data_IF_930690711197
#
_entry.id   IF_930690711197
#
_cell.length_a   1.000
_cell.length_b   1.000
_cell.length_c   1.000
_cell.angle_alpha   90.00
_cell.angle_beta   90.00
_cell.angle_gamma   90.00
#
_symmetry.space_group_name_H-M   'P 1'
#
loop_
_entity.id
_entity.type
_entity.pdbx_description
1 polymer ?
#
# COMPACT_ATOMS: atom_id res chain seq x y z
N UNK A 1 -12.31 18.12 -12.37
CA UNK A 1 -11.05 18.73 -12.16
C UNK A 1 -10.04 18.13 -12.46
N UNK A 2 -8.75 17.91 -13.29
CA UNK A 2 -7.64 17.10 -13.30
C UNK A 2 -7.20 18.30 -11.83
N UNK A 3 -6.46 17.52 -10.92
CA UNK A 3 -5.90 18.36 -9.56
C UNK A 3 -4.47 18.49 -10.26
N UNK A 4 -3.54 19.48 -10.13
CA UNK A 4 -2.50 19.48 -10.22
C UNK A 4 -1.72 18.91 -8.95
N UNK A 5 -0.46 18.23 -9.31
CA UNK A 5 0.80 17.89 -8.37
C UNK A 5 1.82 18.29 -7.96
N UNK A 6 2.17 19.02 -7.01
CA UNK A 6 1.72 18.60 -5.84
C UNK A 6 0.43 19.12 -5.50
N UNK A 7 -0.54 18.12 -5.13
CA UNK A 7 -2.32 18.61 -4.21
C UNK A 7 -1.75 19.18 -3.23
N UNK A 8 -2.04 20.16 -3.01
CA UNK A 8 -2.31 20.87 -1.42
C UNK A 8 -3.83 21.07 -1.12
N UNK A 9 -4.41 20.68 -0.34
CA UNK A 9 -5.86 21.01 0.44
C UNK A 9 -6.12 21.99 0.84
N UNK A 10 -7.07 22.70 0.66
CA UNK A 10 -7.33 24.44 0.39
C UNK A 10 -7.27 24.41 2.03
N UNK A 11 -6.70 25.56 2.95
CA UNK A 11 -6.44 25.65 4.18
C UNK A 11 -7.93 25.64 5.41
N UNK A 12 -8.65 26.29 4.34
CA UNK A 12 -9.79 26.04 4.93
C UNK A 12 -10.69 25.11 5.45
N UNK A 13 -10.35 24.20 4.41
CA UNK A 13 -10.88 22.55 4.34
C UNK A 13 -10.06 21.78 5.52
N UNK A 14 -9.18 21.99 6.13
CA UNK A 14 -8.08 21.84 7.49
C UNK A 14 -8.78 21.52 8.51
N UNK A 15 -9.23 20.83 9.62
CA UNK A 15 -9.29 20.80 10.86
C UNK A 15 -8.77 22.29 12.01
N UNK A 16 -7.98 22.62 11.51
CA UNK A 16 -7.09 24.23 11.85
C UNK A 16 -5.97 24.31 11.09
N UNK A 17 -4.91 24.97 11.78
CA UNK A 17 -3.80 25.31 11.15
C UNK A 17 -2.65 24.23 11.25
N UNK A 18 -2.48 23.84 10.34
CA UNK A 18 -1.11 22.85 10.71
C UNK A 18 -0.01 23.08 11.55
N UNK A 19 0.22 22.02 12.20
CA UNK A 19 1.14 22.11 13.13
C UNK A 19 2.51 23.06 13.17
N UNK A 20 3.36 23.60 14.24
CA UNK A 20 4.85 23.86 13.89
C UNK A 20 5.69 22.57 14.30
N UNK A 21 7.01 23.26 13.97
CA UNK A 21 8.53 22.18 14.30
C UNK A 21 8.25 21.77 15.87
N UNK A 22 7.86 22.79 16.91
CA UNK A 22 7.68 22.97 18.20
C UNK A 22 6.80 22.07 19.02
N UNK A 23 5.72 22.04 18.36
CA UNK A 23 4.65 20.85 18.40
C UNK A 23 4.83 19.94 18.28
N UNK A 24 5.00 19.84 17.68
CA UNK A 24 5.77 18.22 17.07
C UNK A 24 6.52 17.42 17.61
N UNK A 25 7.53 18.24 17.68
CA UNK A 25 8.80 18.00 18.92
C UNK A 25 8.83 17.73 20.27
N UNK A 26 7.44 18.22 21.09
CA UNK A 26 6.90 18.35 22.40
C UNK A 26 5.48 17.53 22.57
N UNK A 27 5.14 16.97 21.25
CA UNK A 27 4.30 16.13 21.62
C UNK A 27 4.44 14.79 21.98
N UNK A 28 3.67 14.36 23.05
CA UNK A 28 3.66 13.36 23.93
C UNK A 28 2.54 12.33 23.81
N UNK A 29 1.36 12.55 22.98
CA UNK A 29 0.77 11.46 22.57
C UNK A 29 1.54 11.03 21.63
N UNK A 30 1.53 9.65 21.73
CA UNK A 30 2.11 9.10 20.74
C UNK A 30 0.70 8.16 20.17
N UNK A 31 1.31 7.68 18.61
CA UNK A 31 0.09 6.14 18.58
C UNK A 31 1.46 5.08 18.53
N UNK A 32 0.90 3.68 18.29
CA UNK A 32 1.21 2.55 18.38
C UNK A 32 2.22 2.63 17.43
N UNK A 33 3.29 1.94 17.04
CA UNK A 33 3.87 1.52 15.87
C UNK A 33 4.54 -0.03 15.63
N UNK A 34 4.71 0.25 14.23
CA UNK A 34 5.64 -1.72 14.07
C UNK A 34 7.29 -1.13 14.60
N UNK A 35 7.63 -2.76 15.38
CA UNK A 35 9.16 -2.62 16.06
C UNK A 35 9.85 -1.95 14.89
N UNK A 36 9.86 -2.27 13.45
CA UNK A 36 10.88 -2.03 12.63
C UNK A 36 10.70 -0.49 12.08
N UNK A 37 9.55 0.60 12.59
CA UNK A 37 9.70 2.00 11.91
C UNK A 37 10.41 2.61 12.91
N UNK A 38 11.23 3.29 12.17
CA UNK A 38 12.23 3.76 12.60
C UNK A 38 12.12 5.26 13.12
N UNK A 39 11.01 5.77 12.60
CA UNK A 39 10.08 7.06 13.01
C UNK A 39 9.56 6.99 14.26
N UNK A 40 8.46 8.16 14.64
CA UNK A 40 7.77 8.76 15.24
C UNK A 40 6.31 9.31 14.92
N UNK A 41 5.08 8.32 15.06
CA UNK A 41 3.70 9.09 15.16
C UNK A 41 3.12 9.51 16.47
N UNK A 42 2.92 10.88 16.03
CA UNK A 42 2.33 11.69 17.26
C UNK A 42 1.02 12.68 17.09
N UNK A 43 0.24 12.24 17.78
CA UNK A 43 -0.98 13.13 17.60
C UNK A 43 -0.94 14.80 18.47
N UNK A 44 -1.75 15.73 17.76
CA UNK A 44 -1.29 17.07 18.14
C UNK A 44 -3.08 17.62 17.54
N UNK A 45 -3.35 18.25 18.87
CA UNK A 45 -4.34 19.04 19.21
C UNK A 45 -5.48 18.29 18.97
N UNK A 46 -5.37 16.31 18.80
CA UNK A 46 -6.56 16.08 18.91
C UNK A 46 -6.92 15.85 17.38
N UNK A 47 -6.26 16.48 16.70
CA UNK A 47 -7.14 17.34 15.56
C UNK A 47 -5.64 16.74 14.03
N UNK A 48 -4.56 16.16 14.22
CA UNK A 48 -3.25 15.92 13.37
C UNK A 48 -2.51 14.71 13.93
N UNK A 49 -2.25 14.25 12.90
CA UNK A 49 -1.57 13.10 13.33
C UNK A 49 -0.18 13.37 12.36
N UNK A 50 0.89 13.50 13.18
CA UNK A 50 2.10 14.04 12.35
C UNK A 50 2.85 12.17 12.58
N UNK A 51 3.59 12.04 11.08
CA UNK A 51 4.28 11.34 11.08
C UNK A 51 5.80 11.68 10.42
N UNK A 52 6.94 11.54 11.24
CA UNK A 52 8.40 11.99 10.87
C UNK A 52 9.42 10.88 11.01
N UNK A 53 10.58 10.73 10.46
CA UNK A 53 11.70 10.12 11.03
C UNK A 53 12.57 9.82 9.95
N UNK A 54 13.48 8.85 10.11
CA UNK A 54 14.57 8.38 9.04
C UNK A 54 13.93 7.24 7.99
N UNK A 55 12.56 6.91 8.27
CA UNK A 55 11.99 5.68 7.27
C UNK A 55 10.95 6.67 6.40
N UNK A 56 10.47 7.57 7.09
CA UNK A 56 9.45 8.49 5.98
C UNK A 56 9.65 8.95 4.38
N UNK A 57 9.39 8.52 3.40
CA UNK A 57 9.64 8.78 2.15
C UNK A 57 8.89 9.46 1.64
N UNK A 58 9.51 10.14 0.56
CA UNK A 58 8.34 10.84 -0.61
C UNK A 58 7.53 10.46 -1.00
N UNK A 59 7.45 8.96 -1.18
CA UNK A 59 6.53 8.34 -1.53
C UNK A 59 5.05 8.29 -1.18
N UNK A 60 5.31 8.79 0.11
CA UNK A 60 4.23 8.67 1.44
C UNK A 60 3.23 10.23 1.12
N UNK A 61 3.49 11.16 0.17
CA UNK A 61 2.86 11.81 0.57
C UNK A 61 4.02 13.44 0.32
N UNK A 62 3.93 14.34 -0.32
CA UNK A 62 4.90 15.39 -0.33
C UNK A 62 4.25 16.62 0.64
N UNK A 63 4.92 16.27 1.60
CA UNK A 63 4.78 17.37 2.54
C UNK A 63 6.49 17.60 3.41
N UNK A 64 7.22 18.64 2.16
CA UNK A 64 8.61 19.00 3.50
C UNK A 64 7.97 19.67 4.32
N UNK A 65 8.30 19.72 5.54
CA UNK A 65 8.07 20.64 6.32
C UNK A 65 9.04 20.62 7.55
N UNK A 66 9.99 21.82 7.30
CA UNK A 66 11.48 22.28 8.12
C UNK A 66 12.42 21.21 7.76
N UNK A 67 12.72 21.11 6.46
CA UNK A 67 13.87 20.45 5.98
C UNK A 67 14.09 18.85 6.73
N UNK A 68 12.90 18.58 7.20
CA UNK A 68 12.70 16.91 7.39
C UNK A 68 11.24 16.52 7.08
N UNK A 69 11.22 15.13 6.20
CA UNK A 69 9.85 14.94 5.47
C UNK A 69 8.56 14.43 6.90
N UNK A 70 7.82 15.21 6.44
CA UNK A 70 6.49 15.16 7.67
C UNK A 70 5.46 15.09 6.56
N UNK A 71 4.62 13.79 7.31
CA UNK A 71 3.33 13.93 7.00
C UNK A 71 2.07 14.15 7.90
N UNK A 72 1.44 15.19 7.49
CA UNK A 72 0.34 15.28 8.60
C UNK A 72 -0.52 15.40 8.26
N UNK A 73 -1.63 14.47 8.74
CA UNK A 73 -2.69 13.98 8.66
C UNK A 73 -3.45 14.34 9.48
N UNK A 74 -5.26 14.93 9.17
CA UNK A 74 -6.22 14.74 10.34
C UNK A 74 -6.43 13.41 10.78
N UNK A 75 -5.98 14.02 12.10
CA UNK A 75 -6.98 12.76 13.44
C UNK A 75 -8.18 11.99 12.86
N UNK A 76 -8.09 11.02 12.32
CA UNK A 76 -9.28 9.94 12.73
C UNK A 76 -9.37 8.98 14.03
N UNK A 77 -10.25 9.44 14.92
CA UNK A 77 -10.63 8.27 16.17
C UNK A 77 -10.56 7.16 15.90
N UNK A 78 -9.79 6.06 16.42
CA UNK A 78 -9.94 4.78 15.55
C UNK A 78 -10.48 3.72 16.67
N UNK A 79 -11.28 2.42 16.18
CA UNK A 79 -11.32 1.24 17.19
C UNK A 79 -10.46 0.04 16.31
N UNK A 80 -11.00 -0.83 17.04
CA UNK A 80 -9.86 -2.45 16.66
C UNK A 80 -11.28 -2.56 15.39
N UNK A 81 -10.83 -3.23 14.27
CA UNK A 81 -11.11 -3.39 13.02
C UNK A 81 -12.04 -4.90 12.52
N UNK A 82 -12.40 -5.49 14.24
CA UNK A 82 -13.29 -6.55 14.27
C UNK A 82 -14.74 -7.06 13.43
N UNK A 83 -15.28 -5.93 12.74
CA UNK A 83 -16.90 -5.33 12.50
C UNK A 83 -17.03 -4.72 11.22
N UNK A 84 -16.58 -4.17 10.78
CA UNK A 84 -16.84 -2.61 9.65
C UNK A 84 -16.60 -2.81 8.15
N UNK A 85 -16.80 -3.47 7.36
CA UNK A 85 -16.89 -3.56 6.01
C UNK A 85 -17.79 -3.73 4.77
N UNK A 86 -18.91 -3.04 4.54
CA UNK A 86 -19.36 -2.90 3.18
C UNK A 86 -18.82 -2.18 2.32
N UNK A 87 -17.90 -1.18 2.30
CA UNK A 87 -17.73 -0.02 1.11
C UNK A 87 -16.76 0.19 0.03
N UNK A 88 -16.00 -0.95 0.41
CA UNK A 88 -14.25 -1.10 -0.34
C UNK A 88 -14.84 -0.99 -2.08
N UNK A 89 -16.18 -1.53 -2.37
CA UNK A 89 -16.51 -1.45 -3.98
C UNK A 89 -16.15 -0.38 -4.94
N UNK A 90 -15.74 0.90 -4.13
CA UNK A 90 -15.86 2.09 -5.59
C UNK A 90 -14.94 2.16 -6.30
N UNK A 91 -13.30 1.84 -5.32
CA UNK A 91 -11.85 1.72 -5.78
C UNK A 91 -11.80 1.13 -7.29
N UNK A 92 -12.47 -0.36 -7.07
CA UNK A 92 -12.19 -1.22 -8.72
C UNK A 92 -12.89 -0.71 -9.75
N UNK A 93 -13.74 0.53 -9.02
CA UNK A 93 -14.51 1.17 -10.70
C UNK A 93 -13.67 1.79 -11.88
N UNK A 94 -12.37 2.30 -11.09
CA UNK A 94 -11.30 3.28 -11.79
C UNK A 94 -11.18 2.51 -13.66
N UNK A 95 -11.50 3.96 -14.64
CA UNK A 95 -11.29 3.25 -15.69
C UNK A 95 -9.72 2.75 -16.05
N UNK A 96 -9.82 1.55 -16.42
CA UNK A 96 -8.32 0.86 -16.37
C UNK A 96 -7.88 1.44 -17.48
N UNK A 97 -6.11 2.26 -17.49
CA UNK A 97 -5.62 3.37 -18.35
C UNK A 97 -4.84 1.70 -19.35
N UNK A 98 -4.86 1.09 -19.36
CA UNK A 98 -4.06 -0.47 -20.24
C UNK A 98 -3.00 -0.39 -20.55
N UNK A 99 -2.68 -0.05 -18.97
CA UNK A 99 -1.27 -0.44 -18.39
C UNK A 99 -0.73 -0.43 -17.01
N UNK A 100 0.03 -1.34 -17.02
CA UNK A 100 0.53 -1.86 -15.11
C UNK A 100 1.39 -0.38 -15.06
N UNK A 101 1.57 -0.04 -13.80
CA UNK A 101 2.23 1.19 -13.47
C UNK A 101 1.70 2.45 -12.38
N UNK A 102 2.49 3.23 -11.93
CA UNK A 102 1.70 4.06 -11.11
C UNK A 102 0.79 5.31 -11.99
N UNK A 103 0.07 5.62 -11.37
CA UNK A 103 -0.77 6.74 -11.60
C UNK A 103 -0.94 8.05 -12.35
N UNK A 104 0.73 8.01 -12.68
CA UNK A 104 1.24 8.53 -13.75
C UNK A 104 2.22 8.62 -14.67
N UNK A 105 1.77 7.40 -15.20
CA UNK A 105 2.33 6.45 -16.50
C UNK A 105 4.01 6.39 -16.03
N UNK A 106 3.98 6.48 -14.73
CA UNK A 106 5.62 5.77 -14.45
C UNK A 106 5.36 4.85 -13.36
N UNK A 107 6.88 4.23 -13.80
CA UNK A 107 7.29 3.03 -12.66
C UNK A 107 5.96 2.27 -11.68
N UNK A 108 5.92 1.11 -11.88
CA UNK A 108 5.45 0.04 -10.75
C UNK A 108 5.77 0.70 -9.29
N UNK A 109 5.12 0.99 -8.53
CA UNK A 109 5.29 1.57 -7.10
C UNK A 109 4.94 0.60 -5.91
N UNK A 110 5.98 -1.03 -6.11
CA UNK A 110 6.34 -2.08 -5.46
C UNK A 110 7.76 -2.18 -5.89
N UNK A 111 8.30 -2.82 -4.22
CA UNK A 111 9.74 -3.12 -3.92
C UNK A 111 10.23 -4.53 -5.38
N UNK A 112 8.89 -5.36 -5.77
CA UNK A 112 9.44 -6.16 -6.60
C UNK A 112 10.09 -5.34 -8.00
N UNK A 113 9.70 -4.35 -7.87
CA UNK A 113 9.90 -3.60 -9.35
C UNK A 113 11.12 -2.38 -9.09
N UNK A 114 11.85 -2.52 -8.20
CA UNK A 114 12.92 -1.61 -7.68
C UNK A 114 13.99 -1.67 -8.56
N UNK A 115 14.92 -0.76 -8.90
CA UNK A 115 16.03 -1.64 -9.64
C UNK A 115 16.90 -0.06 -9.38
N UNK A 116 18.18 0.18 -9.07
CA UNK A 116 19.46 0.89 -8.65
C UNK A 116 19.34 1.67 -10.14
N UNK A 117 19.54 0.89 -10.97
CA UNK A 117 20.03 1.80 -12.09
C UNK A 117 18.66 2.16 -13.19
N UNK A 118 17.56 2.47 -12.68
CA UNK A 118 16.38 2.67 -13.03
C UNK A 118 15.92 1.90 -14.75
N UNK A 119 16.29 0.21 -14.66
CA UNK A 119 16.38 -0.23 -15.76
C UNK A 119 14.46 -0.40 -16.17
N UNK A 120 14.28 0.16 -16.92
CA UNK A 120 12.86 0.10 -17.67
C UNK A 120 12.26 -1.59 -17.49
N UNK A 121 12.96 -2.36 -18.17
CA UNK A 121 12.55 -3.66 -18.02
C UNK A 121 12.26 -4.26 -16.83
N UNK A 122 12.67 -3.68 -15.23
CA UNK A 122 12.15 -4.15 -14.23
C UNK A 122 11.32 -3.33 -13.67
N UNK A 123 11.30 -1.81 -14.14
CA UNK A 123 10.31 -0.77 -13.57
C UNK A 123 9.25 -0.30 -13.74
N UNK A 124 9.39 -0.74 -15.04
CA UNK A 124 8.07 -0.18 -16.28
C UNK A 124 8.05 1.51 -16.65
N UNK A 125 6.62 1.84 -16.90
CA UNK A 125 5.33 1.17 -17.02
C UNK A 125 5.48 -0.08 -17.55
N UNK A 126 4.68 -0.84 -17.50
CA UNK A 126 4.72 -2.17 -18.00
C UNK A 126 3.04 -2.30 -18.70
N UNK A 127 3.24 -3.56 -20.19
CA UNK A 127 1.98 -2.99 -20.93
C UNK A 127 1.25 -4.31 -20.98
N UNK A 128 2.29 -5.30 -20.98
CA UNK A 128 1.23 -6.63 -20.92
C UNK A 128 1.67 -7.32 -19.37
N UNK A 129 0.80 -8.76 -19.02
CA UNK A 129 0.49 -9.28 -17.59
C UNK A 129 1.99 -10.31 -18.14
N UNK A 130 2.53 -10.62 -19.01
CA UNK A 130 3.36 -11.24 -19.06
C UNK A 130 4.67 -10.79 -19.22
N UNK A 131 5.08 -9.07 -19.46
CA UNK A 131 5.98 -8.73 -19.24
C UNK A 131 6.34 -8.02 -17.78
N UNK A 132 4.71 -8.04 -16.94
CA UNK A 132 4.60 -7.70 -15.39
C UNK A 132 5.48 -9.28 -14.83
N UNK A 133 5.08 -10.07 -15.28
CA UNK A 133 6.05 -11.48 -14.80
C UNK A 133 7.34 -11.87 -14.66
N UNK A 134 7.81 -11.20 -16.14
CA UNK A 134 8.72 -10.73 -16.59
C UNK A 134 9.71 -9.79 -15.47
N UNK A 135 9.41 -8.81 -15.25
CA UNK A 135 9.78 -7.83 -14.09
C UNK A 135 10.10 -8.11 -13.28
N UNK A 136 9.45 -9.44 -12.34
CA UNK A 136 9.35 -9.40 -11.45
C UNK A 136 10.73 -10.63 -11.63
N UNK A 137 10.75 -11.57 -12.48
CA UNK A 137 11.81 -12.69 -12.53
C UNK A 137 13.24 -11.73 -12.65
N UNK A 138 12.73 -11.07 -13.23
CA UNK A 138 13.90 -10.33 -13.85
C UNK A 138 14.84 -9.22 -12.44
N UNK A 139 13.74 -8.63 -11.63
CA UNK A 139 13.99 -8.34 -10.34
C UNK A 139 14.76 -9.06 -9.44
N UNK A 140 14.15 -10.41 -9.25
CA UNK A 140 14.79 -11.55 -8.75
C UNK A 140 16.14 -12.26 -9.19
N UNK A 141 16.43 -11.98 -10.29
CA UNK A 141 17.41 -12.25 -10.64
C UNK A 141 18.93 -11.21 -10.63
N UNK A 142 18.64 -9.95 -10.79
CA UNK A 142 19.23 -8.64 -10.37
C UNK A 142 19.85 -8.90 -9.30
N UNK A 143 18.79 -9.54 -8.31
CA UNK A 143 19.41 -9.30 -6.38
C UNK A 143 20.04 -10.59 -6.18
N UNK A 144 19.66 -11.66 -6.94
CA UNK A 144 20.72 -12.66 -6.56
C UNK A 144 22.38 -12.14 -7.11
N UNK A 145 22.10 -11.80 -8.66
CA UNK A 145 23.47 -11.19 -9.16
C UNK A 145 24.38 -10.32 -8.37
N UNK A 146 23.95 -9.59 -7.74
CA UNK A 146 23.86 -8.33 -6.87
C UNK A 146 24.77 -8.91 -5.55
N UNK A 147 24.19 -9.63 -5.11
CA UNK A 147 24.80 -10.49 -4.03
C UNK A 147 25.92 -11.42 -4.58
N UNK A 148 26.49 -11.75 -5.96
CA UNK A 148 27.41 -12.45 -6.16
C UNK A 148 27.13 -14.05 -5.98
N UNK A 149 25.36 -14.41 -6.12
CA UNK A 149 24.90 -16.31 -5.88
C UNK A 149 24.39 -16.09 -7.08
N UNK A 150 23.73 -17.08 -6.65
CA UNK A 150 22.80 -17.86 -7.69
C UNK A 150 21.24 -18.33 -7.18
N UNK A 151 20.26 -18.36 -7.43
CA UNK A 151 18.89 -19.12 -7.08
C UNK A 151 18.61 -20.01 -8.25
N UNK A 152 18.36 -21.54 -7.71
CA UNK A 152 17.40 -22.17 -8.44
C UNK A 152 16.09 -21.78 -8.71
N UNK A 153 15.68 -21.14 -7.92
CA UNK A 153 14.53 -21.07 -7.88
C UNK A 153 13.57 -19.67 -8.59
N UNK A 154 14.69 -18.66 -8.61
CA UNK A 154 15.20 -17.19 -9.64
C UNK A 154 14.76 -18.23 -11.08
N UNK A 155 15.72 -18.97 -11.40
CA UNK A 155 15.55 -19.93 -12.86
C UNK A 155 14.37 -20.44 -13.38
N UNK A 156 13.51 -20.92 -12.01
CA UNK A 156 12.28 -21.36 -12.52
C UNK A 156 11.22 -20.01 -12.67
N UNK A 157 11.76 -19.08 -11.80
CA UNK A 157 10.21 -17.65 -12.05
C UNK A 157 10.65 -17.22 -13.50
N UNK A 158 11.24 -17.59 -14.35
CA UNK A 158 11.72 -17.11 -15.16
C UNK A 158 11.06 -17.08 -16.29
N UNK A 159 11.19 -18.53 -16.00
CA UNK A 159 10.59 -19.90 -17.18
C UNK A 159 9.25 -19.88 -16.92
N UNK A 160 8.41 -19.82 -15.98
CA UNK A 160 7.02 -19.90 -15.51
C UNK A 160 6.21 -18.95 -14.86
N UNK A 161 6.86 -17.68 -14.30
CA UNK A 161 5.82 -16.81 -13.81
C UNK A 161 5.22 -15.75 -15.16
N UNK A 162 5.96 -15.13 -15.78
CA UNK A 162 5.27 -14.78 -17.11
C UNK A 162 4.09 -15.97 -17.93
N UNK A 163 4.14 -16.94 -17.51
CA UNK A 163 3.07 -17.63 -18.22
C UNK A 163 2.08 -18.44 -17.41
N UNK A 164 2.59 -18.40 -15.69
CA UNK A 164 1.64 -18.66 -14.82
C UNK A 164 0.03 -18.18 -14.40
N UNK A 165 0.57 -16.37 -14.50
CA UNK A 165 -0.96 -15.52 -13.86
C UNK A 165 -0.74 -15.08 -15.58
N UNK A 166 -2.24 -15.20 -16.14
CA UNK A 166 -2.71 -14.82 -17.19
C UNK A 166 -4.08 -14.00 -17.02
N UNK A 167 -4.61 -12.62 -17.75
CA UNK A 167 -5.55 -12.68 -17.99
C UNK A 167 -6.54 -11.82 -17.18
N UNK A 168 -5.63 -10.59 -16.37
CA UNK A 168 -5.85 -10.10 -15.25
C UNK A 168 -5.51 -8.62 -15.98
N UNK A 169 -6.68 -7.54 -16.14
CA UNK A 169 -6.64 -6.66 -16.87
C UNK A 169 -6.30 -5.61 -15.87
N UNK A 170 -5.10 -4.36 -15.99
CA UNK A 170 -4.64 -3.11 -14.85
C UNK A 170 -5.83 -2.74 -14.33
N UNK A 171 -5.75 -2.84 -12.48
CA UNK A 171 -6.95 -2.22 -12.18
C UNK A 171 -6.04 -1.18 -10.71
N UNK A 172 -7.14 -0.30 -10.65
CA UNK A 172 -6.73 0.52 -9.76
C UNK A 172 -6.66 -0.52 -8.33
N UNK A 173 -5.61 -0.63 -7.65
CA UNK A 173 -4.84 -1.31 -6.81
C UNK A 173 -3.98 -0.62 -5.19
N UNK A 174 -4.27 -0.37 -4.03
CA UNK A 174 -3.75 0.19 -3.07
C UNK A 174 -2.85 -0.49 -2.98
N UNK A 175 -2.21 -1.83 -2.92
CA UNK A 175 -0.52 -2.25 -3.10
C UNK A 175 -0.50 -2.78 -1.72
N UNK A 176 -0.84 -2.23 -0.45
CA UNK A 176 -0.63 -2.46 1.06
C UNK A 176 -2.11 -2.38 1.61
N UNK A 177 -3.04 -3.45 1.41
CA UNK A 177 -4.25 -3.46 1.97
C UNK A 177 -4.16 -4.24 3.23
N UNK A 178 -3.27 -4.35 3.90
CA UNK A 178 -3.13 -4.91 4.96
C UNK A 178 -4.25 -4.33 6.41
N UNK A 179 -4.34 -4.77 7.45
CA UNK A 179 -5.38 -4.21 8.78
C UNK A 179 -5.03 -2.89 9.37
N UNK A 180 -3.89 -2.60 9.50
CA UNK A 180 -3.55 -1.68 10.15
C UNK A 180 -3.24 -0.33 8.92
N UNK A 181 -3.83 -0.63 7.45
CA UNK A 181 -3.90 0.33 6.63
C UNK A 181 -5.12 1.18 6.59
N UNK A 182 -6.07 0.47 7.51
CA UNK A 182 -7.60 0.74 7.75
C UNK A 182 -8.13 1.38 8.85
N UNK A 183 -8.44 2.76 8.52
CA UNK A 183 -9.35 3.54 9.93
C UNK A 183 -10.82 3.16 9.78
N UNK A 184 -11.42 2.58 11.13
CA UNK A 184 -12.42 2.66 11.31
C UNK A 184 -13.03 3.60 12.27
N UNK A 185 -14.12 3.87 12.09
CA UNK A 185 -14.75 4.78 13.40
C UNK A 185 -16.00 3.85 13.65
N UNK A 186 -16.49 4.51 15.01
CA UNK A 186 -17.87 4.11 15.44
C UNK A 186 -18.75 5.40 15.27
N UNK A 187 -19.86 4.49 14.99
CA UNK A 187 -21.28 5.37 14.70
C UNK A 187 -22.18 4.78 15.55
N UNK A 188 -22.94 4.95 16.32
CA UNK A 188 -24.34 5.43 16.69
C UNK A 188 -26.05 4.62 15.63
N UNK A 189 -26.44 3.87 15.50
CA UNK A 189 -27.08 3.85 14.54
C UNK A 189 -28.22 4.40 15.35
N UNK A 190 -28.98 5.53 15.17
CA UNK A 190 -29.84 6.49 15.22
C UNK A 190 -31.38 5.70 15.38
N UNK A 191 -31.43 4.50 14.70
CA UNK A 191 -32.75 3.59 15.05
C UNK A 191 -32.23 2.85 15.86
N UNK A 192 -31.74 1.90 16.03
CA UNK A 192 -31.20 0.33 16.47
C UNK A 192 -30.78 0.83 18.07
N UNK A 193 -29.61 2.46 18.10
CA UNK A 193 -28.88 2.41 19.32
C UNK A 193 -28.27 1.76 19.57
N UNK A 194 -27.82 0.52 18.64
CA UNK A 194 -26.25 0.03 18.71
C UNK A 194 -25.13 0.88 17.86
N UNK A 195 -24.16 0.51 19.06
CA UNK A 195 -22.53 0.79 18.08
C UNK A 195 -22.33 0.32 16.57
N UNK A 196 -22.15 0.49 15.83
CA UNK A 196 -21.80 0.67 14.52
C UNK A 196 -20.22 0.94 14.05
N UNK A 197 -19.88 0.30 13.38
CA UNK A 197 -18.59 0.58 13.35
C UNK A 197 -18.31 0.94 11.45
N UNK A 198 -17.80 2.07 10.85
CA UNK A 198 -18.20 2.02 9.62
C UNK A 198 -16.53 2.63 9.19
N UNK A 199 -16.01 2.22 7.78
CA UNK A 199 -14.89 2.46 7.06
C UNK A 199 -14.76 3.94 6.93
N UNK A 200 -13.69 4.56 8.14
CA UNK A 200 -13.45 6.15 7.94
C UNK A 200 -12.36 6.50 6.72
N UNK A 201 -11.69 5.65 6.55
CA UNK A 201 -10.50 5.47 5.55
C UNK A 201 -9.82 4.10 5.44
N UNK A 202 -8.72 4.45 3.99
CA UNK A 202 -7.88 3.83 3.81
C UNK A 202 -6.43 4.66 3.78
N UNK A 203 -5.50 4.17 4.49
CA UNK A 203 -4.29 5.12 4.46
C UNK A 203 -3.23 4.29 3.94
N UNK A 204 -1.73 5.07 3.93
CA UNK A 204 -0.72 4.02 3.27
C UNK A 204 -0.90 3.95 1.88
N UNK A 205 -1.06 5.11 1.02
CA UNK A 205 -1.39 4.93 -0.48
C UNK A 205 -0.04 4.87 -0.96
N UNK A 206 0.96 4.64 -0.69
CA UNK A 206 2.39 4.85 -1.15
C UNK A 206 2.67 3.66 -2.44
N UNK A 207 2.53 2.45 -2.39
CA UNK A 207 2.13 1.37 -3.46
C UNK A 207 1.22 1.44 -4.15
N UNK A 208 0.30 2.54 -4.34
CA UNK A 208 -1.06 2.46 -5.00
C UNK A 208 -0.72 2.41 -6.58
N UNK A 209 -1.28 1.90 -7.24
CA UNK A 209 -0.96 2.18 -8.76
C UNK A 209 -2.21 1.32 -9.30
N UNK A 210 -1.96 0.79 -10.92
CA UNK A 210 -2.17 -0.22 -11.66
C UNK A 210 -1.71 -1.34 -11.90
N UNK A 211 -2.08 -2.70 -11.34
CA UNK A 211 -1.49 -3.67 -10.75
C UNK A 211 -2.69 -4.76 -11.69
N UNK A 212 -1.92 -6.03 -11.60
CA UNK A 212 -3.37 -6.97 -12.81
C UNK A 212 -4.06 -6.85 -11.47
N UNK A 213 -5.20 -7.28 -11.65
CA UNK A 213 -6.37 -7.18 -11.06
C UNK A 213 -6.49 -8.38 -9.82
N UNK A 214 -5.63 -9.16 -9.75
CA UNK A 214 -5.59 -10.25 -8.73
C UNK A 214 -4.40 -9.84 -7.65
N UNK A 215 -3.61 -8.71 -7.90
CA UNK A 215 -2.16 -8.26 -7.13
C UNK A 215 -2.77 -8.11 -5.90
N UNK A 216 -3.74 -7.39 -5.48
CA UNK A 216 -4.39 -6.98 -4.49
C UNK A 216 -4.91 -8.30 -3.40
N UNK A 217 -5.15 -9.48 -3.94
CA UNK A 217 -5.59 -10.85 -2.93
C UNK A 217 -4.04 -11.13 -2.94
N UNK A 218 -3.24 -11.75 -4.11
CA UNK A 218 -1.95 -12.92 -4.63
C UNK A 218 -0.92 -11.69 -3.68
N UNK A 219 -0.44 -10.63 -3.61
CA UNK A 219 0.13 -9.77 -2.88
C UNK A 219 0.24 -9.94 -1.13
N UNK A 220 -1.70 -10.07 -0.76
CA UNK A 220 -1.76 -10.28 0.59
C UNK A 220 -1.87 -11.53 1.42
N UNK A 221 -1.76 -12.28 0.14
CA UNK A 221 -1.91 -13.83 0.62
C UNK A 221 -0.65 -14.47 1.52
N UNK A 222 0.70 -14.08 1.06
CA UNK A 222 1.98 -14.80 1.54
C UNK A 222 1.87 -14.05 2.80
N UNK A 223 1.36 -12.86 3.29
CA UNK A 223 1.58 -12.49 4.65
C UNK A 223 0.51 -12.77 5.90
N UNK A 224 -0.30 -13.57 5.42
CA UNK A 224 -1.64 -13.95 6.15
C UNK A 224 -1.17 -14.86 6.96
N UNK A 225 -1.12 -14.69 8.37
CA UNK A 225 -0.81 -15.90 9.53
C UNK A 225 -1.53 -16.54 10.13
N UNK A 226 -2.92 -16.94 9.76
CA UNK A 226 -3.70 -17.73 9.83
C UNK A 226 -4.07 -18.46 11.68
N UNK A 227 -3.71 -16.50 12.48
CA UNK A 227 -3.53 -16.89 13.93
C UNK A 227 -4.71 -16.21 14.30
N UNK A 228 -5.65 -15.49 13.40
CA UNK A 228 -6.68 -14.53 13.57
C UNK A 228 -7.95 -14.94 12.38
N UNK A 229 -8.53 -14.40 12.72
CA UNK A 229 -10.23 -13.83 11.69
C UNK A 229 -9.49 -12.97 10.61
N UNK A 230 -8.43 -12.52 10.27
CA UNK A 230 -8.36 -11.57 9.79
C UNK A 230 -8.33 -11.98 8.18
N UNK A 231 -7.76 -13.46 7.41
CA UNK A 231 -7.83 -14.08 6.81
C UNK A 231 -9.39 -14.17 6.05
N UNK A 232 -10.35 -14.45 6.73
CA UNK A 232 -12.01 -14.41 6.43
C UNK A 232 -12.40 -12.84 6.35
N UNK A 233 -11.88 -12.15 6.51
CA UNK A 233 -12.03 -10.95 6.29
C UNK A 233 -11.54 -10.46 5.19
N UNK A 234 -10.19 -10.89 4.86
CA UNK A 234 -9.97 -10.70 3.39
C UNK A 234 -10.80 -11.10 2.34
N UNK A 235 -11.02 -12.19 2.59
CA UNK A 235 -11.93 -13.08 1.58
C UNK A 235 -13.63 -12.76 1.44
N UNK A 236 -13.81 -11.81 1.93
CA UNK A 236 -14.95 -11.19 2.20
C UNK A 236 -15.27 -9.70 1.63
N UNK A 237 -13.61 -9.40 1.03
CA UNK A 237 -13.62 -7.73 0.06
C UNK A 237 -12.85 -8.19 -0.83
N UNK A 238 -12.09 -9.53 -1.44
CA UNK A 238 -11.72 -9.51 -2.62
C UNK A 238 -11.38 -10.77 -2.96
N UNK A 239 -12.24 -10.90 -4.10
CA UNK A 239 -12.38 -12.46 -4.87
C UNK A 239 -11.46 -13.58 -4.32
N UNK A 240 -11.17 -14.47 -3.41
CA UNK A 240 -10.27 -15.48 -3.39
C UNK A 240 -9.78 -15.99 -4.64
N UNK A 241 -8.46 -15.95 -5.19
CA UNK A 241 -7.73 -15.92 -5.88
C UNK A 241 -6.45 -17.26 -5.37
N UNK A 242 -6.66 -18.59 -5.10
CA UNK A 242 -6.04 -18.94 -4.36
C UNK A 242 -4.70 -19.57 -5.04
N UNK A 243 -4.56 -19.92 -6.42
CA UNK A 243 -3.86 -19.81 -7.36
C UNK A 243 -2.49 -18.93 -8.29
N UNK A 244 -3.09 -17.64 -7.81
CA UNK A 244 -2.31 -16.60 -8.13
C UNK A 244 -1.77 -16.19 -6.83
N UNK A 245 -2.51 -16.44 -5.22
CA UNK A 245 -1.68 -16.54 -4.26
C UNK A 245 -0.91 -17.39 -4.03
N UNK A 246 -0.69 -18.98 -4.50
CA UNK A 246 0.45 -19.73 -4.31
C UNK A 246 1.05 -19.02 -4.99
N UNK A 247 1.25 -18.68 -6.40
CA UNK A 247 1.99 -18.26 -7.26
C UNK A 247 2.83 -16.98 -6.46
N UNK A 248 2.10 -16.21 -6.00
CA UNK A 248 2.74 -15.02 -5.41
C UNK A 248 3.27 -15.64 -4.29
N UNK A 249 3.04 -16.77 -3.65
CA UNK A 249 3.52 -16.94 -2.23
C UNK A 249 5.59 -17.62 -2.80
N UNK A 250 5.52 -18.24 -3.35
CA UNK A 250 6.71 -18.56 -4.53
C UNK A 250 7.37 -17.33 -4.32
N UNK A 251 7.07 -16.20 -5.39
CA UNK A 251 7.78 -15.12 -5.47
C UNK A 251 8.28 -14.27 -4.02
N UNK A 252 7.00 -14.13 -2.67
CA UNK A 252 7.41 -13.88 -1.91
C UNK A 252 8.52 -14.79 -1.18
N UNK A 253 8.71 -16.09 -1.47
CA UNK A 253 9.61 -16.92 -0.48
C UNK A 253 11.19 -16.63 -0.91
N UNK A 254 11.17 -15.88 -2.35
CA UNK A 254 12.14 -16.07 -3.08
C UNK A 254 12.42 -14.78 -3.08
N UNK A 255 11.61 -13.62 -2.55
CA UNK A 255 12.14 -11.90 -2.87
C UNK A 255 12.23 -11.44 -1.46
N UNK A 256 12.00 -11.98 -0.59
CA UNK A 256 11.79 -11.75 1.71
C UNK A 256 12.37 -12.48 2.08
N UNK A 257 13.76 -11.88 2.37
CA UNK A 257 14.41 -12.56 3.26
C UNK A 257 15.09 -11.99 4.33
#
# INVERSE_FOLDING_TARGET
MPFSLPYYRDAGELPGPLPDQNEIDQATRTLPKTSDYGGRLVVIRDAFVVKYGPLVTENEGYALLFDTLHIVMEYIPGISLGTAWPSLTEMRALPSPGFYGSVDQGPVPHRYFFSREQDPAVTGPIRTEEEFGKAIALRSQNMWSECSSHSVLSDYLVRHLPVALRGHPPMFTHGDLYRENVLVRKVVDSVTNEEECELAALVDWETAGWYPSHWEYAHIFPLLRWIDDWPAYVEKILDPLPLEGAMMWVVFREMEF
#
